data_IF_535073475756
#
_entry.id   IF_535073475756
#
_cell.length_a   1.000
_cell.length_b   1.000
_cell.length_c   1.000
_cell.angle_alpha   90.00
_cell.angle_beta   90.00
_cell.angle_gamma   90.00
#
_symmetry.space_group_name_H-M   'P 1'
#
loop_
_entity.id
_entity.type
_entity.pdbx_description
1 polymer ?
#
# COMPACT_ATOMS: atom_id res chain seq x y z
N UNK A 1 0.74 13.07 -11.31
CA UNK A 1 0.03 13.74 -11.97
C UNK A 1 0.77 15.17 -12.74
N UNK A 2 1.86 16.08 -12.37
CA UNK A 2 2.42 17.05 -12.78
C UNK A 2 2.59 16.55 -14.43
N UNK A 3 2.61 15.31 -15.03
CA UNK A 3 3.03 15.09 -16.75
C UNK A 3 1.61 15.64 -17.16
N UNK A 4 0.70 15.29 -16.57
CA UNK A 4 -0.81 15.87 -17.39
C UNK A 4 -1.03 17.05 -17.11
N UNK A 5 -0.69 17.86 -16.32
CA UNK A 5 -0.79 19.02 -16.13
C UNK A 5 0.59 19.83 -17.15
N UNK A 6 1.47 19.39 -16.70
CA UNK A 6 2.45 20.49 -18.47
C UNK A 6 1.71 19.64 -19.59
N UNK A 7 1.26 18.58 -19.94
CA UNK A 7 0.45 18.23 -21.38
C UNK A 7 -0.64 19.38 -21.71
N UNK A 8 -1.16 19.91 -20.74
CA UNK A 8 -2.52 20.70 -20.74
C UNK A 8 -1.58 21.81 -20.88
N UNK A 9 -0.71 22.19 -20.41
CA UNK A 9 -0.39 23.68 -20.68
C UNK A 9 0.36 23.64 -22.01
N UNK A 10 1.16 22.79 -22.65
CA UNK A 10 1.75 22.72 -23.94
C UNK A 10 0.46 22.88 -25.21
N UNK A 11 -0.23 21.96 -24.78
CA UNK A 11 -1.56 22.15 -25.98
C UNK A 11 -2.59 23.15 -25.12
N UNK A 12 -2.64 24.10 -24.90
CA UNK A 12 -3.03 25.09 -24.39
C UNK A 12 -4.72 24.78 -23.59
N UNK A 13 -4.58 23.46 -23.24
CA UNK A 13 -6.43 23.15 -22.83
C UNK A 13 -6.38 23.61 -21.23
N UNK A 14 -7.59 23.26 -20.50
CA UNK A 14 -7.73 23.32 -19.22
C UNK A 14 -7.45 21.99 -18.63
N UNK A 15 -7.22 22.01 -17.29
CA UNK A 15 -6.71 20.87 -16.68
C UNK A 15 -7.53 20.71 -15.36
N UNK A 16 -8.12 21.32 -15.11
CA UNK A 16 -9.10 21.85 -13.83
C UNK A 16 -9.60 19.99 -13.03
N UNK A 17 -9.81 19.52 -13.94
CA UNK A 17 -9.97 17.79 -14.00
C UNK A 17 -8.97 17.14 -12.57
N UNK A 18 -7.36 17.52 -12.61
CA UNK A 18 -6.67 16.98 -11.90
C UNK A 18 -6.96 18.05 -10.23
N UNK A 19 -7.88 18.18 -10.13
CA UNK A 19 -8.40 18.94 -8.91
C UNK A 19 -8.82 18.25 -7.75
N UNK A 20 -9.27 17.03 -8.54
CA UNK A 20 -10.56 15.81 -7.58
C UNK A 20 -9.65 14.93 -7.75
N UNK A 21 -10.04 14.43 -6.33
CA UNK A 21 -9.77 12.70 -5.83
C UNK A 21 -9.75 12.19 -6.64
N UNK A 22 -10.30 12.13 -7.67
CA UNK A 22 -10.86 11.02 -9.09
C UNK A 22 -9.29 10.97 -9.75
N UNK A 23 -8.81 11.65 -9.97
CA UNK A 23 -7.52 11.77 -10.20
C UNK A 23 -6.43 11.17 -9.84
N UNK A 24 -6.63 12.06 -8.35
CA UNK A 24 -5.45 11.18 -7.90
C UNK A 24 -5.29 9.93 -7.63
N UNK A 25 -6.41 8.95 -7.36
CA UNK A 25 -7.02 7.51 -7.48
C UNK A 25 -6.76 6.75 -8.66
N UNK A 26 -6.69 7.75 -9.82
CA UNK A 26 -6.04 7.30 -10.78
C UNK A 26 -4.79 7.01 -11.03
N UNK A 27 -3.92 8.15 -9.76
CA UNK A 27 -2.78 8.11 -10.08
C UNK A 27 -1.92 7.31 -9.54
N UNK A 28 -2.64 6.49 -8.19
CA UNK A 28 -2.85 5.49 -7.00
C UNK A 28 -2.68 4.61 -7.33
N UNK A 29 -3.85 4.24 -8.50
CA UNK A 29 -3.97 2.53 -8.61
C UNK A 29 -3.22 2.72 -9.88
N UNK A 30 -2.59 4.03 -10.98
CA UNK A 30 -1.68 3.19 -12.14
C UNK A 30 -0.52 2.92 -11.44
N UNK A 31 0.25 3.86 -10.62
CA UNK A 31 1.38 3.48 -9.30
C UNK A 31 1.26 1.63 -9.11
N UNK A 32 0.07 1.57 -8.79
CA UNK A 32 -0.25 -0.05 -7.61
C UNK A 32 0.10 -0.90 -9.29
N UNK A 33 -0.34 -1.07 -10.26
CA UNK A 33 -0.80 -1.93 -11.19
C UNK A 33 0.88 -2.22 -11.49
N UNK A 34 1.58 -0.85 -12.12
CA UNK A 34 3.03 -1.15 -12.69
C UNK A 34 4.09 -1.48 -11.53
N UNK A 35 3.36 -1.44 -10.27
CA UNK A 35 4.49 -1.80 -9.08
C UNK A 35 4.24 -3.46 -9.20
N UNK A 36 3.14 -3.75 -9.18
CA UNK A 36 2.72 -5.57 -8.98
C UNK A 36 3.30 -5.95 -10.51
N UNK A 37 3.35 -5.60 -11.10
CA UNK A 37 3.66 -5.78 -12.71
C UNK A 37 5.48 -6.04 -12.75
N UNK A 38 6.12 -5.10 -11.72
CA UNK A 38 7.37 -4.87 -11.58
C UNK A 38 7.89 -6.14 -10.51
N UNK A 39 6.94 -6.13 -9.77
CA UNK A 39 6.96 -7.35 -8.41
C UNK A 39 7.15 -8.71 -8.90
N UNK A 40 6.05 -9.09 -10.01
CA UNK A 40 5.83 -10.18 -10.37
C UNK A 40 7.61 -10.75 -11.50
N UNK A 41 7.43 -9.49 -12.39
CA UNK A 41 8.71 -10.05 -13.24
C UNK A 41 10.22 -9.83 -12.60
N UNK A 42 10.39 -9.14 -11.49
CA UNK A 42 11.26 -9.86 -10.42
C UNK A 42 11.62 -10.63 -10.06
N UNK A 43 10.44 -11.69 -9.44
CA UNK A 43 10.15 -12.84 -8.98
C UNK A 43 10.54 -13.77 -9.84
N UNK A 44 9.83 -13.74 -11.37
CA UNK A 44 10.26 -14.42 -11.92
C UNK A 44 10.89 -14.80 -12.91
N UNK A 45 11.98 -13.49 -12.52
CA UNK A 45 13.78 -14.07 -12.97
C UNK A 45 14.57 -14.34 -11.46
N UNK A 46 13.96 -14.30 -10.45
CA UNK A 46 14.41 -15.09 -9.43
C UNK A 46 14.68 -14.18 -8.45
N UNK A 47 14.84 -12.67 -8.60
CA UNK A 47 14.81 -11.66 -7.22
C UNK A 47 13.93 -12.00 -6.54
N UNK A 48 14.19 -11.41 -5.26
CA UNK A 48 13.39 -10.85 -3.83
C UNK A 48 12.60 -9.81 -4.23
N UNK A 49 11.41 -9.39 -4.00
CA UNK A 49 11.38 -7.70 -3.68
C UNK A 49 10.33 -7.35 -2.17
N UNK A 50 10.35 -6.87 -2.15
CA UNK A 50 9.65 -5.86 -1.13
C UNK A 50 9.16 -4.61 -1.08
N UNK A 51 7.79 -4.72 -0.79
CA UNK A 51 6.94 -2.90 -1.16
C UNK A 51 7.41 -1.96 0.37
N UNK A 52 7.73 -0.75 0.16
CA UNK A 52 7.99 -0.12 1.43
C UNK A 52 6.94 0.87 1.92
N UNK A 53 6.19 0.95 2.16
CA UNK A 53 4.85 1.94 2.50
C UNK A 53 5.87 3.00 3.45
N UNK A 54 6.29 2.67 3.94
CA UNK A 54 6.89 3.92 4.84
C UNK A 54 7.41 5.19 4.04
N UNK A 55 7.50 5.00 3.06
CA UNK A 55 7.74 6.09 2.09
C UNK A 55 6.70 6.98 2.32
N UNK A 56 5.33 7.12 3.40
CA UNK A 56 4.40 7.87 3.42
C UNK A 56 4.56 8.39 4.74
N UNK A 57 5.65 8.08 5.60
CA UNK A 57 5.84 8.43 6.66
C UNK A 57 5.91 10.16 7.02
N UNK A 58 6.74 10.43 5.94
CA UNK A 58 7.43 11.66 5.77
C UNK A 58 7.54 12.30 4.32
N UNK A 59 6.39 12.28 3.58
CA UNK A 59 6.25 12.48 2.53
C UNK A 59 6.78 13.88 1.67
N UNK A 60 6.48 14.84 2.47
CA UNK A 60 7.21 15.98 2.04
C UNK A 60 9.02 16.01 2.27
N UNK A 61 9.77 14.97 2.75
CA UNK A 61 10.83 14.90 3.07
C UNK A 61 11.19 13.87 1.77
N UNK A 62 10.35 12.65 1.37
CA UNK A 62 10.61 12.13 0.63
C UNK A 62 10.53 12.33 -0.76
N UNK A 63 9.64 13.83 -1.12
CA UNK A 63 9.77 14.72 -2.46
C UNK A 63 10.97 15.67 -2.75
N UNK A 64 11.22 15.75 -1.23
CA UNK A 64 12.59 16.86 -0.99
C UNK A 64 13.81 16.30 -1.93
N UNK A 65 14.02 15.00 -1.20
CA UNK A 65 14.73 14.20 -1.17
C UNK A 65 14.86 13.59 -2.70
N UNK A 66 13.75 13.61 -3.32
CA UNK A 66 13.89 12.85 -4.83
C UNK A 66 13.71 14.10 -5.67
N UNK A 67 13.29 15.45 -5.43
CA UNK A 67 13.31 16.31 -6.05
C UNK A 67 11.99 16.39 -7.02
N UNK A 68 10.95 15.93 -6.27
CA UNK A 68 9.67 15.50 -7.08
C UNK A 68 9.34 17.11 -7.56
N UNK A 69 8.67 17.32 -8.22
CA UNK A 69 7.80 18.70 -8.60
C UNK A 69 6.43 18.57 -7.77
N UNK A 70 5.85 19.79 -8.00
CA UNK A 70 4.49 19.61 -7.86
C UNK A 70 3.50 18.76 -8.26
N UNK A 71 2.41 18.20 -7.51
CA UNK A 71 1.79 16.85 -8.30
C UNK A 71 2.17 15.85 -8.30
N UNK A 72 3.37 15.60 -7.67
CA UNK A 72 3.80 14.59 -7.32
C UNK A 72 4.02 13.80 -6.10
N UNK A 73 4.06 12.82 -5.73
CA UNK A 73 4.01 11.81 -4.21
C UNK A 73 4.59 10.55 -4.50
N UNK A 74 5.11 9.70 -3.71
CA UNK A 74 5.64 8.62 -3.66
C UNK A 74 4.44 7.91 -2.89
N UNK A 75 4.05 6.80 -3.72
CA UNK A 75 2.57 5.80 -2.99
C UNK A 75 3.55 4.72 -2.08
N UNK A 76 4.40 4.30 -2.71
CA UNK A 76 5.33 3.42 -2.00
C UNK A 76 6.88 3.28 -2.45
N UNK A 77 7.68 2.85 -2.24
CA UNK A 77 8.81 2.22 -2.70
C UNK A 77 8.80 0.63 -2.74
N UNK A 78 10.14 0.24 -3.12
CA UNK A 78 10.23 -1.41 -3.97
C UNK A 78 11.86 -1.80 -3.67
N UNK A 79 12.15 -2.89 -3.20
CA UNK A 79 13.37 -3.71 -2.82
C UNK A 79 13.20 -4.44 -3.22
N UNK A 80 14.42 -4.58 -4.94
CA UNK A 80 14.73 -5.77 -5.20
C UNK A 80 16.14 -6.15 -5.53
N UNK A 81 16.19 -7.58 -5.16
CA UNK A 81 17.81 -8.62 -4.87
C UNK A 81 17.91 -9.65 -4.82
N UNK A 82 18.98 -10.07 -4.99
CA UNK A 82 19.27 -11.27 -4.69
C UNK A 82 18.75 -11.76 -3.61
N UNK A 83 17.79 -13.02 -3.01
CA UNK A 83 17.68 -13.13 -1.97
C UNK A 83 18.58 -14.13 -1.49
N UNK A 84 19.10 -13.72 -0.05
CA UNK A 84 19.86 -14.88 0.93
C UNK A 84 19.62 -16.09 0.93
N UNK A 85 20.11 -16.91 0.29
CA UNK A 85 19.51 -18.64 0.10
C UNK A 85 19.72 -19.29 1.76
N UNK A 86 20.53 -18.37 2.70
CA UNK A 86 20.56 -19.13 4.26
C UNK A 86 19.69 -18.40 4.34
N UNK A 87 18.15 -17.56 4.41
CA UNK A 87 17.08 -17.02 5.00
C UNK A 87 16.13 -17.02 4.50
N UNK A 88 15.36 -18.42 4.19
CA UNK A 88 14.13 -18.56 2.98
C UNK A 88 13.05 -17.51 3.79
N UNK A 89 12.62 -16.73 2.91
CA UNK A 89 11.00 -16.17 3.50
C UNK A 89 9.87 -17.15 3.55
N UNK A 90 9.09 -18.06 4.22
CA UNK A 90 8.04 -18.86 4.32
C UNK A 90 6.73 -17.94 3.59
N UNK A 91 6.14 -18.59 2.94
CA UNK A 91 4.83 -18.20 2.11
C UNK A 91 3.61 -17.97 3.85
N UNK A 92 3.09 -16.60 3.72
CA UNK A 92 2.43 -15.89 5.02
C UNK A 92 1.39 -16.13 4.43
N UNK A 93 -0.38 -17.25 5.45
CA UNK A 93 -1.42 -17.57 4.75
C UNK A 93 -2.06 -15.66 4.24
N UNK A 94 -3.25 -16.10 3.79
CA UNK A 94 -4.19 -15.05 3.33
C UNK A 94 -5.33 -15.45 4.15
N UNK A 95 -6.03 -14.48 3.80
CA UNK A 95 -7.54 -14.81 4.63
C UNK A 95 -8.53 -15.77 3.60
N UNK A 96 -9.16 -16.42 4.27
CA UNK A 96 -9.89 -17.24 3.47
C UNK A 96 -10.75 -16.37 2.21
N UNK A 97 -11.11 -17.14 1.11
CA UNK A 97 -11.72 -17.05 0.56
C UNK A 97 -13.27 -16.71 0.76
N UNK A 98 -13.68 -17.14 1.60
CA UNK A 98 -15.24 -16.96 1.85
C UNK A 98 -14.93 -15.66 2.46
N UNK A 99 -14.19 -14.88 3.14
CA UNK A 99 -13.96 -13.31 3.76
C UNK A 99 -13.79 -12.34 2.55
N UNK A 100 -13.19 -12.85 1.48
CA UNK A 100 -12.14 -11.48 0.32
C UNK A 100 -13.12 -11.98 -0.52
N UNK A 101 -13.96 -13.09 -1.28
CA UNK A 101 -14.73 -13.26 -2.50
C UNK A 101 -16.36 -13.50 -2.28
N UNK A 102 -16.64 -12.05 -2.67
CA UNK A 102 -18.49 -12.23 -2.35
C UNK A 102 -19.20 -12.09 -3.78
N UNK A 103 -20.12 -13.15 -3.87
CA UNK A 103 -21.27 -13.16 -4.83
C UNK A 103 -22.05 -11.95 -4.84
N UNK A 104 -22.35 -11.42 -6.25
CA UNK A 104 -23.16 -10.56 -6.43
C UNK A 104 -23.56 -9.48 -5.10
N UNK A 105 -22.85 -9.93 -3.74
CA UNK A 105 -23.38 -8.38 -2.64
C UNK A 105 -22.40 -8.84 -1.44
N UNK A 106 -22.09 -7.59 -1.23
CA UNK A 106 -20.88 -7.72 -0.16
C UNK A 106 -21.74 -8.14 1.03
N UNK A 107 -21.09 -9.12 1.64
CA UNK A 107 -21.46 -9.63 2.73
C UNK A 107 -20.90 -10.02 3.69
N UNK A 108 -21.41 -10.03 5.47
CA UNK A 108 -20.28 -10.15 6.48
C UNK A 108 -20.57 -11.27 7.12
N UNK A 109 -21.62 -12.46 6.55
CA UNK A 109 -21.86 -13.91 7.14
C UNK A 109 -20.44 -14.72 7.62
N UNK A 110 -19.70 -14.93 6.75
CA UNK A 110 -18.76 -15.11 6.90
C UNK A 110 -17.16 -14.45 7.33
N UNK A 111 -17.77 -13.64 8.04
CA UNK A 111 -16.40 -12.42 8.48
C UNK A 111 -15.79 -13.03 9.50
N UNK A 112 -16.72 -13.46 10.69
CA UNK A 112 -16.68 -13.86 12.30
C UNK A 112 -16.01 -14.78 12.20
N UNK A 113 -16.73 -15.95 11.61
CA UNK A 113 -15.51 -17.38 11.36
C UNK A 113 -14.62 -17.72 10.40
N UNK A 114 -14.72 -16.99 9.76
CA UNK A 114 -13.41 -16.82 8.50
C UNK A 114 -12.57 -15.86 9.27
N UNK A 115 -12.42 -15.22 9.87
CA UNK A 115 -11.14 -14.00 11.05
C UNK A 115 -10.76 -15.37 12.32
N UNK A 116 -11.48 -15.69 12.73
CA UNK A 116 -11.69 -17.07 13.74
C UNK A 116 -10.66 -18.44 13.14
N UNK A 117 -10.56 -18.76 11.76
CA UNK A 117 -10.08 -19.34 11.16
C UNK A 117 -8.75 -19.24 10.97
N UNK A 118 -8.77 -17.99 10.19
CA UNK A 118 -7.59 -17.19 10.11
C UNK A 118 -6.47 -16.86 11.15
N UNK A 119 -7.27 -16.81 12.48
CA UNK A 119 -6.40 -16.36 13.64
C UNK A 119 -5.71 -17.66 13.96
N UNK A 120 -6.95 -18.54 13.73
CA UNK A 120 -5.74 -20.12 14.35
C UNK A 120 -4.59 -20.53 13.14
N UNK A 121 -4.59 -20.03 11.89
CA UNK A 121 -3.71 -20.57 10.91
C UNK A 121 -2.69 -19.46 11.00
N UNK A 122 -2.87 -18.50 11.08
CA UNK A 122 -1.64 -17.15 11.73
C UNK A 122 -0.94 -17.59 12.74
N UNK A 123 -1.33 -18.05 13.91
CA UNK A 123 -1.05 -18.59 15.04
C UNK A 123 -0.21 -19.98 14.78
N UNK A 124 -0.51 -21.33 14.22
CA UNK A 124 -0.03 -21.66 13.01
C UNK A 124 1.11 -21.69 12.60
N UNK A 125 1.61 -20.70 11.49
CA UNK A 125 2.57 -19.75 11.05
C UNK A 125 3.72 -19.40 11.98
N UNK A 126 3.03 -18.29 13.04
CA UNK A 126 3.65 -17.74 13.91
C UNK A 126 4.89 -18.72 14.27
N UNK A 127 3.81 -19.77 15.52
CA UNK A 127 4.61 -20.69 15.89
C UNK A 127 6.26 -21.64 14.99
N UNK A 128 5.31 -22.15 13.71
CA UNK A 128 6.31 -22.65 12.11
C UNK A 128 7.39 -21.77 12.52
N UNK A 129 7.72 -20.54 11.97
CA UNK A 129 8.27 -19.11 12.08
C UNK A 129 9.11 -19.43 13.37
N UNK A 130 8.97 -19.38 14.55
CA UNK A 130 9.16 -19.06 15.81
C UNK A 130 9.44 -17.75 16.23
N UNK A 131 8.33 -17.21 15.59
CA UNK A 131 7.89 -15.60 15.73
C UNK A 131 7.29 -15.79 17.22
N UNK A 132 7.81 -14.56 18.14
CA UNK A 132 7.66 -14.30 19.04
C UNK A 132 6.75 -13.27 19.17
N UNK A 133 4.91 -13.49 18.89
CA UNK A 133 4.09 -12.52 18.27
C UNK A 133 3.08 -13.06 19.43
N UNK A 134 2.49 -12.02 20.29
CA UNK A 134 1.58 -12.20 21.18
C UNK A 134 0.18 -11.63 20.79
N UNK A 135 -0.80 -12.49 20.70
CA UNK A 135 -2.50 -12.11 20.08
C UNK A 135 -2.75 -12.60 18.91
N UNK A 136 -3.87 -12.43 18.52
CA UNK A 136 -4.39 -12.84 17.26
C UNK A 136 -4.33 -11.82 15.99
N UNK A 137 -4.15 -12.30 14.64
CA UNK A 137 -3.93 -11.50 13.59
C UNK A 137 -5.07 -10.23 14.00
N UNK A 138 -6.38 -10.70 14.28
CA UNK A 138 -7.41 -9.66 14.62
C UNK A 138 -7.03 -8.82 15.55
N UNK A 139 -6.55 -9.14 16.69
CA UNK A 139 -5.51 -8.12 17.88
C UNK A 139 -4.95 -7.09 17.45
N UNK A 140 -4.02 -7.84 16.81
CA UNK A 140 -2.77 -6.77 15.89
C UNK A 140 -3.22 -5.80 15.09
N UNK A 141 -4.15 -6.42 14.12
CA UNK A 141 -4.55 -5.56 12.93
C UNK A 141 -5.45 -4.23 13.65
N UNK A 142 -6.59 -4.89 14.98
CA UNK A 142 -7.12 -3.63 15.60
C UNK A 142 -6.19 -3.06 15.82
N UNK A 143 -5.27 -3.44 16.98
CA UNK A 143 -3.99 -2.36 17.46
C UNK A 143 -3.45 -1.20 16.18
N UNK A 144 -3.35 -1.34 14.70
CA UNK A 144 -2.76 -1.22 13.80
C UNK A 144 -4.00 0.62 13.70
N UNK A 145 -5.17 0.19 13.90
CA UNK A 145 -6.50 1.01 12.73
C UNK A 145 -6.34 1.74 14.67
N UNK A 146 -6.30 1.66 15.63
CA UNK A 146 -6.65 2.09 17.30
C UNK A 146 -6.87 3.78 17.01
N UNK A 147 -5.87 4.38 16.40
CA UNK A 147 -6.04 5.46 16.43
C UNK A 147 -4.43 6.04 15.75
N UNK A 148 -4.56 7.43 15.16
CA UNK A 148 -3.77 8.56 14.74
C UNK A 148 -2.57 7.86 15.37
N UNK A 149 -1.74 7.96 16.48
CA UNK A 149 -0.68 7.50 17.28
C UNK A 149 -0.27 6.07 16.55
N UNK A 150 -0.82 4.93 15.66
CA UNK A 150 -0.42 4.34 15.19
C UNK A 150 -0.45 4.54 13.70
N UNK A 151 -0.43 6.03 12.74
CA UNK A 151 -0.35 5.30 11.58
C UNK A 151 1.44 6.50 11.43
N UNK A 152 2.04 6.55 12.69
CA UNK A 152 3.56 7.05 12.36
C UNK A 152 3.81 8.14 11.11
N UNK A 153 3.04 9.29 12.05
CA UNK A 153 2.48 10.86 11.02
C UNK A 153 1.97 10.65 10.01
N UNK A 154 1.15 9.20 9.26
CA UNK A 154 0.17 9.33 8.41
C UNK A 154 -1.12 10.15 8.64
N UNK A 155 -1.63 10.72 9.77
CA UNK A 155 -2.32 11.17 10.15
C UNK A 155 -2.69 12.33 9.40
N UNK A 156 -1.87 13.39 9.04
CA UNK A 156 -1.36 13.96 8.27
C UNK A 156 -1.99 13.89 6.66
N UNK A 157 -1.74 12.76 6.08
CA UNK A 157 -1.37 12.51 4.95
C UNK A 157 -2.33 13.76 3.89
N UNK A 158 -3.53 14.36 4.39
CA UNK A 158 -4.17 14.59 3.11
C UNK A 158 -3.33 16.12 3.03
N UNK A 159 -3.17 16.74 4.23
CA UNK A 159 -2.51 17.82 4.62
C UNK A 159 -0.94 17.86 3.71
N UNK A 160 -0.57 17.14 3.72
CA UNK A 160 0.89 16.48 2.86
C UNK A 160 0.65 16.45 1.25
N UNK A 161 -0.72 15.64 0.84
CA UNK A 161 -0.93 15.97 -0.65
C UNK A 161 -1.51 17.29 -0.91
N UNK A 162 -2.10 17.91 0.00
CA UNK A 162 -2.66 19.57 -0.72
C UNK A 162 -1.26 19.89 -0.44
N UNK A 163 -0.09 20.34 0.40
CA UNK A 163 1.49 21.21 -0.10
C UNK A 163 2.28 20.36 -1.24
N UNK A 164 1.50 19.32 -1.75
CA UNK A 164 2.47 18.95 -3.02
C UNK A 164 1.25 18.97 -3.94
N UNK A 165 0.28 19.78 -3.97
CA UNK A 165 -0.39 20.87 -5.15
C UNK A 165 -1.51 19.38 -5.49
N UNK A 166 -1.47 18.17 -4.44
CA UNK A 166 -3.21 17.84 -4.81
C UNK A 166 -4.66 18.70 -4.02
N UNK A 167 -5.33 19.57 -4.70
CA UNK A 167 -6.46 19.67 -3.98
C UNK A 167 -7.64 18.57 -3.22
N UNK A 168 -7.58 17.42 -4.25
CA UNK A 168 -8.46 16.70 -3.43
C UNK A 168 -9.91 17.30 -3.13
N UNK A 169 -10.43 18.21 -4.30
CA UNK A 169 -11.58 18.23 -4.72
C UNK A 169 -12.99 16.82 -4.25
#
# INVERSE_FOLDING_TARGET
LARLARIAEITGRPAGALDYAEMFLVGVIDAALAAQNAAAAAESLGLGTVYIGGMRDQPEKVAELLALPQGVVAVFGMCVGHPDPARPAAVKPRLPQSVVLHHEKYSLAAQEPGIEAYNAAMAHFYDAQRMNVHGTWAVHSAKRIAGPQTLSGRDRLVEALRERGFKLR
#
